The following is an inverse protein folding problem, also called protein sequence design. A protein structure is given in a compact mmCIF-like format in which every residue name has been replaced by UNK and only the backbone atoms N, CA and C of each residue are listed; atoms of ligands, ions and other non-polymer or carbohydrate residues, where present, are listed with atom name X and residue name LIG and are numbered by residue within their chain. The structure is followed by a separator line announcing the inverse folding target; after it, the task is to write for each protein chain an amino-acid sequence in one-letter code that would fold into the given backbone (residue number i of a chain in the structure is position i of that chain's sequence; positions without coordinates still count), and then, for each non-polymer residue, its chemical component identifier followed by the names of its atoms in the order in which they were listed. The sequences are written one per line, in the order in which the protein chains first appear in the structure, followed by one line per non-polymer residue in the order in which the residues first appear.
data_IF_794335240054
#
_entry.id   IF_794335240054
#
_cell.length_a   1.000
_cell.length_b   1.000
_cell.length_c   1.000
_cell.angle_alpha   90.00
_cell.angle_beta   90.00
_cell.angle_gamma   90.00
#
_symmetry.space_group_name_H-M   'P 1'
#
loop_
_entity.id
_entity.type
_entity.pdbx_description
1 polymer ?
#
# COMPACT_ATOMS: atom_id res chain seq x y z
N UNK A 1 34.34 17.84 1.87
CA UNK A 1 33.44 17.14 2.18
C UNK A 1 32.06 17.38 1.96
N UNK A 2 31.85 17.01 0.30
CA UNK A 2 30.65 17.24 -0.60
C UNK A 2 29.69 17.23 0.71
N UNK A 3 28.73 17.78 0.93
CA UNK A 3 27.05 17.37 1.12
C UNK A 3 26.18 17.41 0.00
N UNK A 4 26.11 16.18 -0.32
CA UNK A 4 25.20 16.42 -1.57
C UNK A 4 23.69 15.90 -0.98
N UNK A 5 23.01 16.50 -1.36
CA UNK A 5 21.39 16.20 -0.85
C UNK A 5 20.94 15.52 -2.05
N UNK A 6 20.78 13.85 -2.39
CA UNK A 6 20.44 13.66 -3.43
C UNK A 6 19.41 14.05 -3.72
N UNK A 7 18.56 14.14 -5.04
CA UNK A 7 17.74 14.72 -5.67
C UNK A 7 17.27 13.32 -6.82
N UNK A 8 16.40 12.96 -6.96
CA UNK A 8 15.78 12.03 -8.38
C UNK A 8 14.37 12.96 -8.78
N UNK A 9 14.34 12.19 -10.15
CA UNK A 9 13.13 12.61 -10.99
C UNK A 9 12.64 11.25 -11.62
N UNK A 10 11.11 10.87 -11.45
CA UNK A 10 10.67 9.68 -12.10
C UNK A 10 9.82 10.31 -13.55
N UNK A 11 10.57 9.76 -14.65
CA UNK A 11 9.18 10.52 -15.52
C UNK A 11 8.37 9.06 -16.02
N UNK A 12 7.23 9.40 -15.26
CA UNK A 12 6.14 8.14 -15.83
C UNK A 12 4.81 8.60 -16.75
N UNK A 13 5.20 8.32 -17.95
CA UNK A 13 4.17 8.33 -18.96
C UNK A 13 2.88 7.49 -18.94
N UNK A 14 1.77 7.65 -18.92
CA UNK A 14 0.97 6.81 -19.03
C UNK A 14 -0.26 7.57 -19.83
N UNK A 15 -0.50 6.06 -20.78
CA UNK A 15 -1.73 6.24 -21.74
C UNK A 15 -2.26 5.58 -21.72
N UNK A 16 -3.69 5.84 -21.69
CA UNK A 16 -4.67 5.42 -21.78
C UNK A 16 -5.90 5.53 -23.01
N UNK A 17 -6.47 4.16 -23.45
CA UNK A 17 -7.07 3.64 -24.64
C UNK A 17 -8.42 3.01 -23.82
N UNK A 18 -9.46 3.92 -23.75
CA UNK A 18 -10.87 2.98 -23.43
C UNK A 18 -11.97 3.36 -24.37
N UNK A 19 -11.55 2.82 -25.58
CA UNK A 19 -12.47 2.39 -26.63
C UNK A 19 -14.09 1.76 -26.25
N UNK A 20 -14.72 2.94 -25.45
CA UNK A 20 -15.96 2.15 -24.99
C UNK A 20 -17.03 3.35 -25.43
N UNK A 21 -18.37 2.49 -26.12
CA UNK A 21 -19.03 3.50 -27.12
C UNK A 21 -19.84 4.51 -25.97
N UNK A 22 -19.87 5.76 -25.59
CA UNK A 22 -20.93 6.59 -25.11
C UNK A 22 -19.52 6.95 -23.67
N UNK A 23 -19.03 6.51 -23.34
CA UNK A 23 -18.56 6.43 -21.62
C UNK A 23 -16.59 7.01 -22.07
N UNK A 24 -15.82 6.60 -23.03
CA UNK A 24 -14.46 6.74 -22.73
C UNK A 24 -13.65 7.31 -22.44
N UNK A 25 -14.02 8.71 -22.90
CA UNK A 25 -13.30 10.46 -22.70
C UNK A 25 -13.74 10.13 -21.05
N UNK A 26 -14.60 9.62 -20.10
CA UNK A 26 -15.05 10.14 -18.48
C UNK A 26 -14.65 8.71 -18.19
N UNK A 27 -13.90 7.86 -18.70
CA UNK A 27 -13.16 6.66 -18.33
C UNK A 27 -11.66 6.96 -18.33
N UNK A 28 -11.42 7.31 -19.34
CA UNK A 28 -10.01 8.06 -19.37
C UNK A 28 -9.25 8.79 -17.94
N UNK A 29 -10.54 9.80 -18.23
CA UNK A 29 -10.65 10.63 -17.12
C UNK A 29 -10.11 10.35 -15.57
N UNK A 30 -11.17 9.40 -15.66
CA UNK A 30 -11.30 9.18 -14.64
C UNK A 30 -10.06 8.04 -13.95
N UNK A 31 -9.17 7.20 -14.99
CA UNK A 31 -8.15 6.36 -15.00
C UNK A 31 -6.83 7.01 -14.39
N UNK A 32 -6.72 8.14 -15.39
CA UNK A 32 -5.98 9.24 -15.36
C UNK A 32 -5.62 10.15 -14.33
N UNK A 33 -6.53 10.29 -13.74
CA UNK A 33 -6.87 10.79 -12.48
C UNK A 33 -6.37 9.59 -11.07
N UNK A 34 -7.42 8.48 -11.49
CA UNK A 34 -6.53 7.37 -10.01
C UNK A 34 -5.44 7.23 -10.26
N UNK A 35 -4.29 7.40 -11.61
CA UNK A 35 -2.91 6.89 -11.51
C UNK A 35 -2.56 8.29 -10.98
N UNK A 36 -2.67 9.46 -11.34
CA UNK A 36 -1.83 10.24 -10.33
C UNK A 36 -2.29 10.19 -8.92
N UNK A 37 -2.80 9.87 -8.52
CA UNK A 37 -3.39 9.68 -7.00
C UNK A 37 -2.74 8.70 -6.27
N UNK A 38 -2.96 7.26 -7.24
CA UNK A 38 -1.69 6.75 -7.01
C UNK A 38 -0.22 6.72 -6.78
N UNK A 39 0.56 7.12 -7.77
CA UNK A 39 1.38 7.58 -7.78
C UNK A 39 1.85 8.63 -6.61
N UNK A 40 1.19 9.61 -6.36
CA UNK A 40 1.49 10.93 -5.46
C UNK A 40 1.42 9.85 -3.77
N UNK A 41 0.54 9.33 -3.53
CA UNK A 41 0.30 8.37 -2.64
C UNK A 41 1.56 7.40 -2.34
N UNK A 42 1.88 6.74 -2.99
CA UNK A 42 2.60 5.59 -3.48
C UNK A 42 4.51 6.60 -3.15
N UNK A 43 4.70 7.82 -3.44
CA UNK A 43 5.61 8.18 -3.52
C UNK A 43 5.89 8.82 -2.30
N UNK A 44 4.71 9.36 -1.11
CA UNK A 44 4.86 10.26 0.07
C UNK A 44 4.53 8.77 0.73
N UNK A 45 3.93 7.00 0.85
CA UNK A 45 4.73 6.35 1.27
C UNK A 45 6.02 5.67 1.45
N UNK A 46 6.64 5.77 0.25
CA UNK A 46 7.43 4.83 -0.10
C UNK A 46 8.75 6.21 0.98
N UNK A 47 8.23 7.20 1.02
CA UNK A 47 9.49 8.27 2.19
C UNK A 47 9.43 8.01 3.12
N UNK A 48 8.10 8.17 3.26
CA UNK A 48 7.83 7.91 4.96
C UNK A 48 8.36 6.13 6.05
N UNK A 49 8.35 5.74 4.72
CA UNK A 49 9.03 4.25 5.26
C UNK A 49 10.56 3.95 4.63
N UNK A 50 11.05 5.21 4.30
CA UNK A 50 12.97 4.94 4.60
C UNK A 50 13.35 4.67 5.00
N UNK A 51 13.28 4.85 6.27
CA UNK A 51 13.76 3.95 7.08
C UNK A 51 13.93 2.04 7.46
N UNK A 52 12.82 1.89 6.62
CA UNK A 52 12.88 0.16 6.74
C UNK A 52 13.43 0.16 5.70
N UNK A 53 13.71 1.24 4.53
CA UNK A 53 14.12 -0.08 2.95
C UNK A 53 15.46 1.02 2.92
N UNK A 54 16.37 1.32 3.79
CA UNK A 54 17.26 2.33 3.37
C UNK A 54 18.16 1.42 3.60
N UNK A 55 19.37 1.07 2.66
CA UNK A 55 20.31 0.04 3.31
C UNK A 55 20.13 -1.41 3.11
N UNK A 56 18.86 -1.58 2.74
CA UNK A 56 18.87 -3.26 2.11
C UNK A 56 20.01 -3.22 0.93
N UNK A 57 20.06 -4.93 0.91
CA UNK A 57 20.70 -5.72 -0.06
C UNK A 57 19.51 -5.94 -0.96
N UNK A 58 19.83 -6.13 -2.27
CA UNK A 58 18.74 -6.94 -3.72
C UNK A 58 18.66 -8.29 -3.15
N UNK A 59 19.21 -9.10 -2.42
CA UNK A 59 18.70 -10.51 -1.78
C UNK A 59 17.59 -10.56 -0.63
N UNK A 60 17.77 -9.15 0.47
CA UNK A 60 16.53 -8.78 1.46
C UNK A 60 15.49 -8.35 0.42
N UNK A 61 15.70 -7.64 -0.23
CA UNK A 61 14.33 -7.24 -1.00
C UNK A 61 13.78 -8.31 -1.54
N UNK A 62 14.40 -9.74 -2.60
CA UNK A 62 13.68 -10.59 -3.14
C UNK A 62 13.34 -11.41 -1.91
N UNK A 63 13.72 -11.44 -0.72
CA UNK A 63 13.25 -12.58 0.26
C UNK A 63 11.90 -11.62 0.66
N UNK A 64 11.89 -10.58 1.00
CA UNK A 64 10.83 -9.47 0.78
C UNK A 64 9.49 -9.65 -0.05
N UNK A 65 9.91 -9.42 -0.94
CA UNK A 65 8.98 -9.99 -2.10
C UNK A 65 8.39 -11.40 -2.32
N UNK A 66 9.02 -12.27 -2.15
CA UNK A 66 8.63 -13.83 -2.25
C UNK A 66 7.79 -13.86 -0.59
N UNK A 67 7.93 -13.35 0.00
CA UNK A 67 6.91 -13.45 1.69
C UNK A 67 6.15 -12.83 1.02
N UNK A 68 5.93 -11.41 0.65
CA UNK A 68 4.66 -10.69 0.56
C UNK A 68 3.69 -11.53 -0.60
N UNK A 69 4.32 -12.29 -1.91
CA UNK A 69 3.33 -12.98 -2.39
C UNK A 69 2.51 -14.23 -2.12
N UNK A 70 3.32 -14.63 -1.55
CA UNK A 70 2.59 -15.67 -0.60
C UNK A 70 1.78 -15.11 0.56
N UNK A 71 1.97 -14.40 1.33
CA UNK A 71 0.78 -13.69 1.95
C UNK A 71 -0.29 -13.18 0.94
N UNK A 72 -0.05 -12.10 0.31
CA UNK A 72 -1.18 -11.96 -0.67
C UNK A 72 -2.07 -12.99 -0.80
N UNK A 73 -1.34 -14.35 -1.56
CA UNK A 73 -2.18 -15.02 -2.05
C UNK A 73 -2.82 -16.36 -0.91
N UNK A 74 -2.24 -16.08 0.21
CA UNK A 74 -3.32 -16.77 1.45
C UNK A 74 -4.27 -15.88 1.72
N UNK A 75 -3.77 -14.06 1.79
CA UNK A 75 -5.23 -13.36 1.97
C UNK A 75 -6.05 -13.71 1.19
N UNK A 76 -6.00 -13.38 -0.62
CA UNK A 76 -6.96 -13.26 -1.60
C UNK A 76 -7.57 -14.82 -1.06
N UNK A 77 -7.33 -15.85 -1.14
CA UNK A 77 -8.05 -17.11 -1.00
C UNK A 77 -8.75 -17.09 0.41
N UNK A 78 -8.53 -16.54 1.41
CA UNK A 78 -9.27 -16.15 2.54
C UNK A 78 -10.13 -15.44 1.96
N UNK A 79 -10.28 -14.28 1.38
CA UNK A 79 -11.29 -13.38 1.08
C UNK A 79 -11.98 -14.08 0.12
N UNK A 80 -12.00 -14.82 -0.90
CA UNK A 80 -12.52 -15.27 -1.66
C UNK A 80 -13.23 -16.71 -1.30
N UNK A 81 -13.67 -16.73 0.03
CA UNK A 81 -14.15 -17.94 0.88
C UNK A 81 -15.24 -17.44 1.17
N UNK A 82 -16.71 -16.55 1.13
CA UNK A 82 -17.91 -16.27 0.75
C UNK A 82 -18.29 -17.62 2.39
N UNK A 83 -18.43 -16.95 3.68
CA UNK A 83 -19.19 -17.52 4.93
C UNK A 83 -18.13 -18.31 5.77
N UNK A 84 -17.39 -17.51 6.68
CA UNK A 84 -17.35 -17.79 8.45
C UNK A 84 -18.09 -16.89 8.72
N UNK A 85 -19.25 -16.38 9.53
CA UNK A 85 -19.88 -16.21 10.59
C UNK A 85 -18.98 -16.18 11.59
N UNK A 86 -18.32 -15.10 11.90
CA UNK A 86 -17.26 -15.11 13.64
C UNK A 86 -18.61 -13.91 14.07
N UNK A 87 -19.24 -14.68 14.72
CA UNK A 87 -19.75 -13.87 15.79
C UNK A 87 -19.11 -13.74 17.14
N UNK A 88 -18.34 -12.91 17.03
CA UNK A 88 -17.09 -12.42 18.16
C UNK A 88 -17.19 -11.10 18.93
N UNK A 89 -17.94 -11.33 19.80
CA UNK A 89 -18.38 -10.68 21.12
C UNK A 89 -17.38 -9.42 21.29
N UNK A 90 -18.36 -7.67 21.02
CA UNK A 90 -17.67 -6.80 21.06
C UNK A 90 -17.62 -6.54 22.55
N UNK A 91 -16.03 -6.58 23.04
CA UNK A 91 -15.21 -5.88 23.92
C UNK A 91 -15.39 -4.70 24.05
N UNK A 92 -15.60 -4.43 25.08
CA UNK A 92 -16.04 -2.82 25.66
C UNK A 92 -14.85 -2.14 26.02
N UNK A 93 -14.73 -1.31 25.51
CA UNK A 93 -13.28 -0.15 25.22
C UNK A 93 -12.93 0.51 26.67
N UNK A 94 -13.99 -0.09 27.65
CA UNK A 94 -13.81 0.07 29.04
C UNK A 94 -12.64 -0.81 29.70
N UNK A 95 -12.49 -1.87 29.30
CA UNK A 95 -11.53 -2.74 29.79
C UNK A 95 -9.78 -2.22 29.14
N UNK A 96 -9.53 -1.60 28.12
CA UNK A 96 -8.45 -1.91 27.95
C UNK A 96 -7.66 -0.09 28.27
N UNK A 97 -8.29 0.96 29.11
CA UNK A 97 -7.97 1.82 29.58
C UNK A 97 -7.27 1.22 31.07
N UNK A 98 -7.53 0.27 31.39
CA UNK A 98 -6.90 -0.19 33.35
C UNK A 98 -5.26 -1.10 32.93
N UNK A 99 -4.93 -1.41 31.86
CA UNK A 99 -4.15 -1.79 31.62
C UNK A 99 -2.59 -0.69 31.01
N UNK A 100 -2.96 0.40 30.41
CA UNK A 100 -1.85 1.01 29.96
C UNK A 100 -1.52 2.28 31.26
N UNK A 101 -1.93 1.92 32.32
CA UNK A 101 -1.50 3.69 33.57
C UNK A 101 -0.98 3.01 34.31
N UNK A 102 -0.32 1.60 34.42
CA UNK A 102 0.81 1.14 35.57
C UNK A 102 2.31 0.95 34.70
N UNK A 103 2.99 1.72 33.77
CA UNK A 103 4.12 2.16 33.45
C UNK A 103 4.88 3.28 32.87
N UNK A 104 4.87 4.00 33.95
CA UNK A 104 5.25 5.54 33.84
C UNK A 104 5.66 5.44 35.35
#
# INVERSE_FOLDING_TARGET
MDSCRPVMTIYKLVIMDAPIWGLGERLEDCLIAGERALFLACHRMCFAWIDEWYGMTMEQIREMERHTDLLLKKTLKKAAKPGSKHEGKRKSLKDEIAVVGSCT
#
